data_IF_808587122829
#
_entry.id   IF_808587122829
#
_cell.length_a   1.000
_cell.length_b   1.000
_cell.length_c   1.000
_cell.angle_alpha   90.00
_cell.angle_beta   90.00
_cell.angle_gamma   90.00
#
_symmetry.space_group_name_H-M   'P 1'
#
loop_
_entity.id
_entity.type
_entity.pdbx_description
1 polymer ?
#
# COMPACT_ATOMS: atom_id res chain seq x y z
N UNK A 1 -12.13 19.78 -4.20
CA UNK A 1 -11.74 18.82 -5.31
C UNK A 1 -11.18 17.62 -4.45
N UNK A 2 -11.25 16.48 -5.28
CA UNK A 2 -10.00 15.28 -4.97
C UNK A 2 -9.64 14.95 -5.94
N UNK A 3 -8.20 15.75 -5.50
CA UNK A 3 -7.28 15.71 -6.50
C UNK A 3 -6.38 14.45 -6.85
N UNK A 4 -5.56 14.23 -8.03
CA UNK A 4 -4.75 13.45 -8.19
C UNK A 4 -5.44 12.44 -9.86
N UNK A 5 -4.80 10.82 -9.82
CA UNK A 5 -5.41 10.53 -10.50
C UNK A 5 -5.23 9.25 -10.40
N UNK A 6 -6.34 8.24 -11.39
CA UNK A 6 -6.30 6.72 -11.45
C UNK A 6 -5.34 6.36 -12.19
N UNK A 7 -4.79 5.03 -11.87
CA UNK A 7 -4.15 4.56 -12.75
C UNK A 7 -4.71 3.41 -13.79
N UNK A 8 -4.30 3.91 -14.61
CA UNK A 8 -4.54 2.77 -15.63
C UNK A 8 -5.12 1.13 -16.07
N UNK A 9 -3.95 0.35 -15.00
CA UNK A 9 -4.02 -0.64 -14.63
C UNK A 9 -5.19 -1.32 -13.38
N UNK A 10 -5.14 -2.45 -13.79
CA UNK A 10 -6.34 -3.00 -12.88
C UNK A 10 -5.54 -4.14 -12.15
N UNK A 11 -5.78 -4.42 -10.77
CA UNK A 11 -5.35 -5.08 -10.03
C UNK A 11 -6.04 -6.31 -9.44
N UNK A 12 -6.09 -7.80 -9.70
CA UNK A 12 -6.96 -8.82 -9.32
C UNK A 12 -5.60 -9.20 -7.97
N UNK A 13 -6.40 -9.50 -7.00
CA UNK A 13 -6.90 -10.00 -5.34
C UNK A 13 -6.86 -11.56 -5.36
N UNK A 14 -6.26 -12.16 -5.37
CA UNK A 14 -6.45 -13.37 -5.43
C UNK A 14 -6.32 -14.06 -3.68
N UNK A 15 -6.93 -14.63 -2.97
CA UNK A 15 -6.38 -15.51 -1.45
C UNK A 15 -6.53 -16.96 -1.84
N UNK A 16 -5.52 -17.82 -1.05
CA UNK A 16 -5.60 -18.78 -1.17
C UNK A 16 -5.24 -19.28 0.16
N UNK A 17 -5.51 -20.71 0.60
CA UNK A 17 -5.02 -21.69 1.67
C UNK A 17 -3.85 -22.36 1.49
N UNK A 18 -3.33 -21.93 0.57
CA UNK A 18 -1.99 -22.81 -0.18
C UNK A 18 -0.61 -22.13 0.88
N UNK A 19 -0.23 -23.00 1.40
CA UNK A 19 1.06 -22.47 2.58
C UNK A 19 3.02 -21.67 1.93
N UNK A 20 2.82 -20.44 1.38
CA UNK A 20 3.83 -20.38 0.53
C UNK A 20 5.11 -20.31 1.35
N UNK A 21 4.91 -20.11 2.95
CA UNK A 21 5.79 -20.04 3.57
C UNK A 21 6.51 -21.41 3.86
N UNK A 22 5.86 -22.51 4.19
CA UNK A 22 6.24 -23.86 3.98
C UNK A 22 6.86 -24.72 2.85
N UNK A 23 6.16 -24.38 1.64
CA UNK A 23 6.56 -24.50 0.40
C UNK A 23 7.58 -23.69 -0.82
N UNK A 24 7.76 -22.36 -0.32
CA UNK A 24 8.91 -21.61 -0.63
C UNK A 24 9.43 -20.64 0.06
N UNK A 25 9.76 -20.66 1.42
CA UNK A 25 9.76 -20.73 2.51
C UNK A 25 9.65 -18.40 2.75
N UNK A 26 8.80 -18.20 1.76
CA UNK A 26 8.23 -16.49 1.97
C UNK A 26 7.78 -15.98 3.28
N UNK A 27 8.73 -14.87 3.41
CA UNK A 27 8.71 -14.03 4.87
C UNK A 27 6.86 -13.49 4.47
N UNK A 28 6.38 -12.82 5.35
CA UNK A 28 5.20 -12.46 5.85
C UNK A 28 4.62 -11.57 4.92
N UNK A 29 5.76 -10.52 4.02
CA UNK A 29 5.17 -9.88 3.19
C UNK A 29 6.47 -9.88 1.78
N UNK A 30 5.97 -9.94 0.52
CA UNK A 30 6.63 -10.50 -0.43
C UNK A 30 6.85 -9.85 -1.80
N UNK A 31 7.65 -8.99 -2.31
CA UNK A 31 6.96 -8.00 -3.92
C UNK A 31 8.47 -8.75 -4.22
N UNK A 32 7.71 -9.66 -5.74
CA UNK A 32 8.42 -10.39 -6.51
C UNK A 32 8.40 -9.10 -7.75
N UNK A 33 9.66 -8.73 -7.78
CA UNK A 33 9.66 -7.58 -9.23
C UNK A 33 10.06 -8.61 -10.34
N UNK A 34 8.90 -9.21 -11.37
CA UNK A 34 8.97 -9.84 -12.51
C UNK A 34 9.16 -8.78 -13.70
N UNK A 35 9.77 -9.01 -14.78
CA UNK A 35 9.37 -8.26 -15.46
C UNK A 35 8.01 -8.40 -16.56
N UNK A 36 7.52 -9.49 -16.52
CA UNK A 36 6.26 -9.45 -17.25
C UNK A 36 5.02 -9.53 -16.41
N UNK A 37 5.34 -9.96 -15.04
CA UNK A 37 4.01 -10.27 -13.96
C UNK A 37 4.54 -10.30 -12.78
N UNK A 38 4.76 -8.44 -12.27
CA UNK A 38 4.83 -8.07 -10.50
C UNK A 38 3.96 -9.00 -9.76
N UNK A 39 4.34 -9.12 -8.98
CA UNK A 39 3.44 -9.98 -7.71
C UNK A 39 3.64 -9.05 -6.40
N UNK A 40 2.69 -8.83 -5.56
CA UNK A 40 2.65 -8.88 -3.91
C UNK A 40 2.11 -10.39 -3.37
N UNK A 41 2.86 -10.85 -2.38
CA UNK A 41 1.79 -11.87 -1.41
C UNK A 41 2.45 -11.47 -0.02
N UNK A 42 1.70 -11.61 0.77
CA UNK A 42 1.25 -11.52 2.12
C UNK A 42 0.41 -12.24 2.53
N UNK A 43 0.74 -12.53 3.63
CA UNK A 43 0.11 -13.60 4.91
C UNK A 43 -1.30 -12.65 5.84
N UNK A 44 -2.03 -13.02 5.50
CA UNK A 44 -3.38 -12.71 6.02
C UNK A 44 -4.06 -13.30 7.61
N UNK A 45 -4.76 -13.03 8.36
CA UNK A 45 -5.03 -13.60 9.19
C UNK A 45 -6.27 -14.49 8.77
N UNK A 46 -6.74 -15.34 9.69
CA UNK A 46 -7.68 -16.95 9.21
C UNK A 46 -8.21 -17.11 10.67
N UNK A 47 -9.23 -18.12 10.52
CA UNK A 47 -9.23 -19.11 11.64
C UNK A 47 -8.44 -19.79 12.22
N UNK A 48 -7.23 -19.44 12.72
CA UNK A 48 -6.00 -20.11 12.92
C UNK A 48 -5.15 -20.69 12.35
N UNK A 49 -3.33 -20.87 12.46
CA UNK A 49 -2.75 -20.97 11.73
C UNK A 49 -3.03 -22.33 10.40
N UNK A 50 -2.46 -22.06 9.32
CA UNK A 50 -1.27 -21.18 8.71
C UNK A 50 -2.20 -19.88 8.55
N UNK A 51 -2.87 -19.53 8.50
CA UNK A 51 -3.64 -18.42 8.33
C UNK A 51 -3.98 -18.59 6.20
N UNK A 52 -4.05 -17.41 6.21
CA UNK A 52 -4.08 -17.19 4.58
C UNK A 52 -3.53 -16.74 3.83
N UNK A 53 -3.11 -16.82 2.52
CA UNK A 53 -2.51 -16.02 1.63
C UNK A 53 -2.84 -15.05 0.21
N UNK A 54 -2.57 -13.87 0.65
CA UNK A 54 -3.02 -13.18 -1.01
C UNK A 54 -1.94 -12.83 -1.71
N UNK A 55 -2.71 -12.82 -2.72
CA UNK A 55 -1.74 -12.19 -4.15
C UNK A 55 -1.90 -11.05 -4.51
N UNK A 56 -1.77 -10.29 -5.19
CA UNK A 56 -1.88 -8.88 -5.83
C UNK A 56 -1.00 -9.18 -6.66
N UNK A 57 -1.76 -9.10 -8.04
CA UNK A 57 -1.17 -9.21 -9.76
C UNK A 57 -1.95 -8.36 -10.62
N UNK A 58 -0.98 -7.27 -11.41
CA UNK A 58 -1.79 -6.87 -12.52
C UNK A 58 -2.10 -7.66 -13.58
N UNK A 59 -3.53 -6.90 -13.96
CA UNK A 59 -4.30 -7.44 -14.89
C UNK A 59 -4.51 -6.53 -16.43
N UNK A 60 -4.66 -7.00 -17.21
CA UNK A 60 -5.11 -6.67 -18.60
C UNK A 60 -6.44 -5.79 -18.10
N UNK A 61 -6.21 -3.99 -18.11
CA UNK A 61 -7.51 -3.39 -18.51
C UNK A 61 -8.55 -3.82 -19.66
N UNK A 62 -8.33 -4.15 -20.74
CA UNK A 62 -8.54 -4.37 -21.60
C UNK A 62 -10.00 -5.56 -21.66
N UNK A 63 -9.45 -6.44 -21.08
CA UNK A 63 -10.47 -7.70 -20.74
C UNK A 63 -11.41 -7.34 -19.97
N UNK A 64 -12.21 -7.98 -19.98
CA UNK A 64 -13.85 -8.01 -19.55
C UNK A 64 -13.42 -8.84 -17.93
N UNK A 65 -14.37 -7.77 -16.61
CA UNK A 65 -14.20 -8.75 -15.41
C UNK A 65 -14.94 -10.42 -15.33
N UNK A 66 -15.57 -10.87 -16.04
CA UNK A 66 -15.98 -11.95 -16.19
C UNK A 66 -15.32 -12.77 -16.74
N UNK A 67 -14.11 -12.51 -17.44
CA UNK A 67 -12.92 -13.08 -18.21
C UNK A 67 -12.02 -13.12 -17.50
N UNK A 68 -11.73 -12.53 -16.66
CA UNK A 68 -10.47 -11.94 -15.41
C UNK A 68 -10.69 -12.73 -14.24
N UNK A 69 -11.80 -12.40 -14.04
CA UNK A 69 -12.12 -13.43 -12.54
C UNK A 69 -12.89 -14.72 -12.91
N UNK A 70 -12.87 -15.53 -14.21
CA UNK A 70 -12.79 -16.95 -14.57
C UNK A 70 -11.82 -17.86 -13.74
N UNK A 71 -12.37 -18.91 -13.78
CA UNK A 71 -11.74 -20.06 -12.83
C UNK A 71 -10.64 -20.08 -14.10
N UNK A 72 -10.98 -20.19 -15.38
CA UNK A 72 -9.23 -20.71 -16.33
C UNK A 72 -8.10 -19.89 -15.86
N UNK A 73 -8.55 -18.32 -16.30
CA UNK A 73 -8.10 -17.08 -15.64
C UNK A 73 -7.32 -17.25 -14.73
N UNK A 74 -8.02 -17.12 -13.55
CA UNK A 74 -7.27 -17.20 -12.41
C UNK A 74 -6.48 -18.48 -11.68
N UNK A 75 -6.68 -19.95 -12.07
CA UNK A 75 -5.55 -20.97 -12.30
C UNK A 75 -4.39 -20.84 -13.06
N UNK A 76 -4.36 -20.11 -14.35
CA UNK A 76 -3.52 -19.53 -15.43
C UNK A 76 -2.45 -18.73 -14.90
N UNK A 77 -3.04 -17.80 -14.20
CA UNK A 77 -2.48 -16.66 -13.14
C UNK A 77 -1.57 -17.06 -11.82
N UNK A 78 -2.28 -17.95 -11.19
CA UNK A 78 -1.57 -18.40 -10.10
C UNK A 78 -0.39 -19.80 -10.51
N UNK A 79 -1.01 -20.34 -11.37
CA UNK A 79 0.31 -21.35 -11.95
C UNK A 79 1.31 -20.81 -12.96
N UNK A 80 1.12 -19.60 -13.25
CA UNK A 80 2.46 -18.86 -13.28
C UNK A 80 2.78 -18.70 -12.56
N UNK A 81 2.31 -18.04 -11.33
CA UNK A 81 2.99 -17.27 -10.36
C UNK A 81 3.57 -18.53 -9.29
N UNK A 82 3.28 -19.32 -9.19
CA UNK A 82 3.97 -20.97 -8.44
C UNK A 82 3.13 -22.00 -8.93
N UNK A 83 3.83 -22.72 -9.96
CA UNK A 83 3.49 -24.38 -10.35
C UNK A 83 3.28 -24.83 -9.80
N UNK A 84 2.50 -25.71 -9.58
CA UNK A 84 2.41 -26.80 -8.50
C UNK A 84 1.20 -27.58 -9.96
N UNK A 85 1.15 -29.01 -9.37
CA UNK A 85 0.37 -30.34 -10.00
C UNK A 85 -1.56 -30.19 -10.17
N UNK A 86 -1.53 -29.60 -8.32
CA UNK A 86 -3.35 -29.39 -8.15
C UNK A 86 -3.48 -27.65 -8.25
N UNK A 87 -4.81 -27.56 -8.99
CA UNK A 87 -5.45 -26.58 -8.63
C UNK A 87 -5.21 -26.02 -7.20
N UNK A 88 -5.26 -25.11 -7.50
CA UNK A 88 -5.52 -23.82 -6.21
C UNK A 88 -6.74 -23.51 -5.72
N UNK A 89 -6.97 -23.81 -4.24
CA UNK A 89 -8.15 -23.30 -4.14
C UNK A 89 -8.04 -22.01 -3.65
N UNK A 90 -9.06 -21.31 -4.20
CA UNK A 90 -9.49 -20.20 -3.89
C UNK A 90 -11.09 -19.24 -3.18
N UNK A 91 -10.39 -18.95 -2.05
CA UNK A 91 -11.12 -18.63 -1.75
C UNK A 91 -12.04 -17.27 -1.46
N UNK A 92 -11.02 -16.49 -2.31
CA UNK A 92 -11.60 -14.94 -2.53
C UNK A 92 -10.86 -14.57 -3.69
N UNK A 93 -11.12 -13.84 -4.48
CA UNK A 93 -11.03 -13.13 -5.84
C UNK A 93 -11.84 -12.07 -6.12
N UNK A 94 -11.10 -10.78 -6.45
CA UNK A 94 -11.40 -9.46 -6.94
C UNK A 94 -10.74 -8.54 -7.66
N UNK A 95 -11.43 -7.55 -8.57
CA UNK A 95 -10.79 -6.70 -9.33
C UNK A 95 -11.20 -5.35 -8.75
N UNK A 96 -9.96 -5.00 -8.53
CA UNK A 96 -9.57 -2.80 -8.18
C UNK A 96 -9.12 -2.09 -8.99
N UNK A 97 -9.80 -0.87 -9.24
CA UNK A 97 -8.80 0.39 -10.00
C UNK A 97 -8.26 1.13 -8.72
N UNK A 98 -6.70 1.13 -8.78
CA UNK A 98 -6.00 1.95 -8.18
C UNK A 98 -6.33 3.49 -8.34
N UNK A 99 -6.42 4.17 -7.17
CA UNK A 99 -6.69 5.63 -7.36
C UNK A 99 -5.45 6.16 -6.31
N UNK A 100 -4.68 7.13 -6.87
CA UNK A 100 -4.46 8.09 -5.82
C UNK A 100 -4.62 9.54 -6.00
N UNK A 101 -4.89 9.95 -5.12
CA UNK A 101 -6.07 10.97 -5.05
C UNK A 101 -5.88 11.68 -3.61
N UNK A 102 -5.63 12.97 -3.13
CA UNK A 102 -5.40 13.79 -2.24
C UNK A 102 -6.97 14.85 -2.24
N UNK A 103 -7.37 14.84 -1.01
CA UNK A 103 -8.31 16.31 -0.84
C UNK A 103 -7.59 17.14 -0.98
N UNK A 104 -8.53 18.16 -1.74
CA UNK A 104 -7.80 19.67 -1.62
C UNK A 104 -7.71 20.31 0.11
N UNK A 105 -9.01 20.13 1.14
CA UNK A 105 -8.49 20.56 2.51
C UNK A 105 -9.15 19.07 2.78
N UNK A 106 -8.78 18.74 4.01
CA UNK A 106 -9.00 18.14 4.87
C UNK A 106 -10.17 18.71 5.69
N UNK A 107 -10.14 19.70 5.59
CA UNK A 107 -11.37 20.69 6.68
C UNK A 107 -12.16 21.84 6.17
N UNK A 108 -13.52 21.64 6.63
CA UNK A 108 -14.63 22.77 5.38
C UNK A 108 -15.71 22.74 6.57
N UNK A 109 -15.03 23.73 7.68
CA UNK A 109 -15.54 24.45 8.89
C UNK A 109 -15.64 23.33 9.87
N UNK A 110 -16.72 22.83 10.10
CA UNK A 110 -16.71 21.49 11.43
C UNK A 110 -16.85 20.16 10.42
N UNK A 111 -16.79 20.18 8.89
CA UNK A 111 -16.90 18.81 8.33
C UNK A 111 -15.13 18.77 8.36
N UNK A 112 -14.58 17.56 9.00
CA UNK A 112 -13.37 16.85 8.36
C UNK A 112 -12.99 15.76 8.56
N UNK A 113 -12.07 15.57 7.41
CA UNK A 113 -11.87 14.65 6.15
C UNK A 113 -10.57 13.68 7.18
N UNK A 114 -11.02 12.28 7.46
CA UNK A 114 -9.82 11.40 7.60
C UNK A 114 -9.10 10.06 7.37
N UNK A 115 -8.43 9.75 6.61
CA UNK A 115 -8.03 8.07 6.11
C UNK A 115 -8.66 7.92 4.55
N UNK A 116 -9.02 7.05 4.28
CA UNK A 116 -9.63 6.94 2.90
C UNK A 116 -10.78 7.85 2.04
N UNK A 117 -11.47 9.23 3.36
CA UNK A 117 -12.13 10.03 2.81
C UNK A 117 -11.28 11.10 2.47
N UNK A 118 -9.90 11.09 2.90
CA UNK A 118 -9.06 12.00 2.57
C UNK A 118 -7.81 11.89 1.74
N UNK A 119 -7.84 10.42 1.38
CA UNK A 119 -6.73 10.34 0.65
C UNK A 119 -6.50 9.04 -0.10
N UNK A 120 -6.69 8.73 -1.09
CA UNK A 120 -6.42 7.32 -1.68
C UNK A 120 -4.67 7.37 -2.03
N UNK A 121 -4.54 6.40 -2.16
CA UNK A 121 -3.23 5.54 -2.85
C UNK A 121 -2.74 4.47 -2.93
N UNK A 122 -1.81 4.10 -4.01
CA UNK A 122 -1.78 2.51 -4.73
C UNK A 122 -1.20 2.00 -3.39
N UNK A 123 -1.63 0.44 -3.37
CA UNK A 123 -1.17 -0.40 -1.89
C UNK A 123 0.37 -0.60 -1.61
N UNK A 124 1.03 -0.58 -2.74
CA UNK A 124 1.76 -0.70 -2.95
C UNK A 124 2.87 0.03 -1.96
N UNK A 125 3.39 -1.04 -0.60
CA UNK A 125 4.07 -0.25 0.41
C UNK A 125 3.30 -0.60 1.72
N UNK A 126 1.88 -0.36 1.43
CA UNK A 126 1.29 -0.48 2.86
C UNK A 126 0.95 0.79 3.68
N UNK A 127 0.76 1.37 3.27
CA UNK A 127 0.82 3.02 3.74
C UNK A 127 -0.47 3.46 4.00
N UNK A 128 -1.69 2.64 2.95
CA UNK A 128 -2.75 3.81 3.27
C UNK A 128 -3.63 3.52 4.75
N UNK A 129 -4.02 2.35 5.13
CA UNK A 129 -4.59 1.92 6.25
C UNK A 129 -3.76 2.93 7.76
N UNK A 130 -2.15 2.74 7.81
CA UNK A 130 -1.04 3.25 8.35
C UNK A 130 -1.39 4.37 8.58
N UNK A 131 -1.61 5.60 7.34
CA UNK A 131 -1.89 6.92 7.33
C UNK A 131 -3.07 7.20 8.28
N UNK A 132 -4.22 6.70 7.71
CA UNK A 132 -5.55 6.84 8.07
C UNK A 132 -5.56 6.67 9.73
N UNK A 133 -5.17 5.86 10.40
CA UNK A 133 -4.95 5.53 11.87
C UNK A 133 -4.08 7.01 12.37
N UNK A 134 -2.55 7.34 11.58
CA UNK A 134 -2.28 8.30 12.11
C UNK A 134 -2.92 9.62 11.81
N UNK A 135 -3.69 9.60 10.78
CA UNK A 135 -4.89 10.88 10.55
C UNK A 135 -5.55 11.22 12.07
N UNK A 136 -6.22 10.16 12.03
CA UNK A 136 -7.22 9.77 13.25
C UNK A 136 -6.68 10.29 14.54
N UNK A 137 -5.56 9.85 14.99
CA UNK A 137 -4.91 9.88 16.37
C UNK A 137 -4.43 11.60 16.14
N UNK A 138 -3.96 12.09 15.17
CA UNK A 138 -3.90 13.38 15.09
C UNK A 138 -5.09 14.52 15.28
N UNK A 139 -6.05 13.84 14.38
CA UNK A 139 -7.25 14.75 14.41
C UNK A 139 -7.90 14.67 16.02
N UNK A 140 -7.68 13.41 16.67
CA UNK A 140 -8.34 13.33 17.60
C UNK A 140 -7.89 13.73 19.51
N UNK A 141 -6.43 14.27 18.88
CA UNK A 141 -6.07 15.04 20.14
C UNK A 141 -5.83 16.28 19.87
N UNK A 142 -5.95 17.21 18.32
CA UNK A 142 -6.42 18.18 18.33
C UNK A 142 -7.82 18.67 18.28
N UNK A 143 -8.75 17.77 17.84
CA UNK A 143 -10.33 18.02 18.60
C UNK A 143 -10.55 18.13 19.53
N UNK A 144 -9.97 16.90 20.88
CA UNK A 144 -9.95 16.91 21.74
C UNK A 144 -9.99 18.20 22.56
N UNK A 145 -8.62 19.08 22.37
CA UNK A 145 -8.24 20.54 22.84
C UNK A 145 -9.15 21.25 22.37
N UNK A 146 -9.62 21.48 21.55
CA UNK A 146 -10.84 22.74 20.58
C UNK A 146 -11.73 22.17 21.39
N UNK A 147 -12.29 20.77 21.70
CA UNK A 147 -13.21 20.86 22.87
C UNK A 147 -13.52 21.36 23.94
N UNK A 148 -12.39 21.63 24.77
CA UNK A 148 -11.57 21.94 25.74
C UNK A 148 -11.40 23.09 25.46
N UNK A 149 -11.53 24.21 25.23
CA UNK A 149 -11.47 25.27 24.84
C UNK A 149 -10.63 26.17 24.20
N UNK A 150 -9.62 25.46 23.44
CA UNK A 150 -8.49 25.96 22.43
C UNK A 150 -9.08 26.52 21.50
N UNK A 151 -8.25 27.11 20.58
CA UNK A 151 -8.55 27.99 19.47
C UNK A 151 -8.44 26.55 18.10
N UNK A 152 -9.31 26.99 17.57
CA UNK A 152 -10.10 26.04 16.26
C UNK A 152 -8.40 25.99 15.20
N UNK A 153 -8.00 26.89 15.22
CA UNK A 153 -6.61 27.00 14.91
C UNK A 153 -5.60 25.41 14.37
N UNK A 154 -6.23 24.82 15.59
CA UNK A 154 -5.27 23.16 15.84
C UNK A 154 -6.13 22.23 14.72
N UNK A 155 -7.10 22.63 14.37
CA UNK A 155 -7.72 21.59 12.74
C UNK A 155 -7.07 22.51 12.00
N UNK A 156 -7.15 23.56 11.19
CA UNK A 156 -6.46 23.82 10.39
C UNK A 156 -4.52 23.02 10.51
N UNK A 157 -4.39 23.27 11.32
CA UNK A 157 -2.75 22.40 11.47
C UNK A 157 -3.06 20.94 11.58
N UNK A 158 -3.87 20.20 11.92
CA UNK A 158 -4.80 19.04 11.36
C UNK A 158 -4.94 18.94 10.15
N UNK A 159 -5.05 19.64 9.15
CA UNK A 159 -5.53 19.72 7.93
C UNK A 159 -4.07 20.21 7.34
N UNK A 160 -3.36 20.90 7.42
CA UNK A 160 -2.09 21.23 7.03
C UNK A 160 -0.93 20.24 6.94
N UNK A 161 -0.95 19.64 8.32
CA UNK A 161 -0.22 18.49 8.82
C UNK A 161 0.00 17.16 7.79
N UNK A 162 -1.59 16.77 8.16
CA UNK A 162 -1.98 15.09 7.12
C UNK A 162 -1.35 15.40 5.93
N UNK A 163 -2.50 16.49 5.53
CA UNK A 163 -2.53 16.60 3.85
C UNK A 163 -1.02 16.70 3.23
N UNK A 164 0.00 17.65 3.97
CA UNK A 164 1.44 17.51 3.48
C UNK A 164 1.89 16.20 3.46
N UNK A 165 1.16 15.45 4.75
CA UNK A 165 2.17 14.03 4.76
C UNK A 165 1.78 13.01 3.60
N UNK A 166 0.37 13.51 3.53
CA UNK A 166 -0.05 12.71 2.20
C UNK A 166 0.24 12.71 1.10
N UNK A 167 0.70 13.84 0.46
CA UNK A 167 1.12 14.67 -0.92
C UNK A 167 2.47 14.68 -0.70
N UNK A 168 3.24 14.80 -0.12
CA UNK A 168 4.70 14.62 -0.14
C UNK A 168 5.29 13.18 0.74
N UNK A 169 4.62 12.68 1.58
CA UNK A 169 5.09 11.31 1.52
C UNK A 169 4.87 10.58 0.81
N UNK A 170 3.30 9.79 1.27
CA UNK A 170 2.87 8.91 0.88
C UNK A 170 2.57 8.98 -0.40
N UNK A 171 2.03 9.77 -1.09
CA UNK A 171 2.21 9.42 -2.41
C UNK A 171 3.28 9.31 -3.64
N UNK A 172 4.16 10.21 -2.85
CA UNK A 172 5.72 10.27 -3.64
C UNK A 172 6.57 8.38 -3.53
N UNK A 173 6.30 8.19 -2.01
CA UNK A 173 6.85 6.39 -1.45
C UNK A 173 5.94 5.58 -2.31
N UNK A 174 4.59 5.59 -2.60
CA UNK A 174 3.65 4.81 -3.19
C UNK A 174 4.35 4.79 -4.65
N UNK A 175 4.06 5.35 -5.69
CA UNK A 175 5.02 5.75 -6.40
C UNK A 175 6.30 5.29 -7.12
N UNK A 176 6.97 6.00 -6.18
CA UNK A 176 8.26 5.33 -6.33
C UNK A 176 8.32 3.72 -5.82
N UNK A 177 7.97 3.35 -5.13
CA UNK A 177 7.54 1.42 -4.76
C UNK A 177 7.21 1.11 -5.82
N UNK A 178 6.06 1.34 -6.64
CA UNK A 178 5.29 1.03 -7.58
C UNK A 178 6.11 0.99 -8.84
N UNK A 179 7.02 2.25 -9.42
CA UNK A 179 8.24 2.03 -10.46
C UNK A 179 8.94 1.05 -10.20
N UNK A 180 9.89 0.82 -9.27
CA UNK A 180 10.54 -0.06 -8.47
C UNK A 180 10.04 -1.67 -8.85
N UNK A 181 9.00 -1.44 -8.37
CA UNK A 181 8.49 -2.79 -8.61
C UNK A 181 8.13 -3.46 -9.86
N UNK A 182 7.25 -2.59 -10.88
CA UNK A 182 6.69 -2.84 -12.26
C UNK A 182 8.42 -2.22 -13.41
N UNK A 183 9.59 -2.23 -12.94
CA UNK A 183 10.69 -2.37 -13.99
C UNK A 183 11.17 -3.08 -14.66
N UNK A 184 10.58 -2.65 -16.30
CA UNK A 184 11.09 -3.86 -17.14
C UNK A 184 12.74 -4.17 -17.32
N UNK A 185 13.33 -2.94 -17.14
CA UNK A 185 14.88 -2.58 -17.13
C UNK A 185 15.97 -3.48 -16.38
N UNK A 186 16.45 -4.14 -16.66
CA UNK A 186 17.06 -5.04 -15.95
C UNK A 186 18.22 -4.48 -15.35
N UNK A 187 18.87 -3.65 -16.07
CA UNK A 187 19.86 -2.40 -15.53
C UNK A 187 19.17 -2.08 -13.96
N UNK A 188 18.11 -1.62 -13.91
CA UNK A 188 17.43 -0.65 -12.95
C UNK A 188 17.11 -1.47 -12.04
N UNK A 189 16.58 -3.16 -12.49
CA UNK A 189 16.24 -4.06 -11.48
C UNK A 189 17.17 -4.54 -10.68
N UNK A 190 18.22 -5.24 -11.39
CA UNK A 190 19.91 -5.14 -10.55
C UNK A 190 20.23 -4.52 -9.95
N UNK A 191 20.15 -3.40 -10.17
CA UNK A 191 21.02 -1.90 -9.05
C UNK A 191 19.52 -1.39 -8.14
N UNK A 192 18.35 -2.12 -8.20
CA UNK A 192 17.68 -2.08 -6.67
C UNK A 192 17.84 -3.06 -6.20
N UNK A 193 18.20 -4.65 -6.81
CA UNK A 193 18.24 -5.31 -5.91
C UNK A 193 19.89 -5.44 -5.27
N UNK A 194 20.70 -4.86 -5.28
CA UNK A 194 21.83 -4.56 -4.87
C UNK A 194 21.50 -3.38 -3.89
N UNK A 195 21.22 -2.25 -4.18
CA UNK A 195 21.06 -1.48 -3.06
C UNK A 195 19.91 -2.11 -1.89
N UNK A 196 19.49 -2.84 -2.19
CA UNK A 196 18.30 -3.45 -1.11
C UNK A 196 19.21 -4.91 -0.10
N UNK A 197 20.10 -5.54 -0.61
CA UNK A 197 21.37 -5.80 -0.32
C UNK A 197 22.55 -5.41 0.53
N UNK A 198 22.27 -3.90 0.21
CA UNK A 198 23.10 -3.42 1.05
C UNK A 198 22.51 -2.44 2.20
N UNK A 199 21.66 -2.24 2.15
CA UNK A 199 20.72 -1.77 3.02
C UNK A 199 20.57 -3.13 4.23
N UNK A 200 20.36 -4.04 3.76
CA UNK A 200 19.82 -5.36 4.49
C UNK A 200 21.62 -5.97 5.20
N UNK A 201 22.28 -5.49 4.73
CA UNK A 201 23.86 -5.71 5.22
C UNK A 201 24.53 -4.58 6.22
N UNK A 202 23.64 -3.34 6.06
CA UNK A 202 23.92 -2.40 7.32
C UNK A 202 23.06 -2.26 8.39
N UNK A 203 23.23 -2.07 9.40
CA UNK A 203 21.72 -2.12 10.42
C UNK A 203 21.90 -0.53 10.79
N UNK A 204 22.59 0.56 10.41
CA UNK A 204 21.89 1.75 10.59
C UNK A 204 21.26 2.30 9.09
N UNK A 205 21.51 2.04 8.14
CA UNK A 205 20.86 1.83 6.52
C UNK A 205 19.33 1.01 6.85
N UNK A 206 19.58 -0.14 7.15
CA UNK A 206 17.72 -1.02 7.43
C UNK A 206 16.89 -0.06 8.04
N UNK A 207 17.79 0.12 9.78
CA UNK A 207 17.26 1.12 10.45
C UNK A 207 16.36 2.08 9.74
N UNK A 208 17.19 3.08 9.25
CA UNK A 208 16.76 4.16 8.32
C UNK A 208 15.50 3.28 7.12
N UNK A 209 15.74 2.71 6.58
CA UNK A 209 14.75 2.05 5.55
C UNK A 209 13.61 2.01 6.30
N UNK A 210 13.33 0.81 7.37
CA UNK A 210 12.03 0.20 8.11
C UNK A 210 11.71 2.16 8.95
N UNK A 211 12.09 2.63 9.15
CA UNK A 211 11.66 3.74 9.88
C UNK A 211 11.07 4.37 8.96
N UNK A 212 11.09 4.51 7.91
CA UNK A 212 10.75 5.09 6.60
C UNK A 212 9.61 4.52 6.08
N UNK A 213 9.97 3.31 5.64
CA UNK A 213 8.11 2.21 5.56
C UNK A 213 7.50 2.12 6.64
N UNK A 214 7.95 2.12 7.95
CA UNK A 214 6.78 2.25 9.23
C UNK A 214 6.02 3.34 9.27
N UNK A 215 6.62 5.11 8.31
CA UNK A 215 6.15 5.83 8.23
C UNK A 215 6.44 6.99 9.83
N UNK A 216 7.22 6.24 10.37
CA UNK A 216 7.92 7.34 11.84
C UNK A 216 8.40 8.19 10.93
N UNK A 217 9.14 8.56 9.75
CA UNK A 217 9.34 9.82 9.72
C UNK A 217 8.62 10.74 8.98
N UNK A 218 7.13 10.58 8.79
CA UNK A 218 6.30 11.25 8.04
C UNK A 218 5.27 11.51 9.38
N UNK A 219 5.86 11.19 10.39
CA UNK A 219 5.31 11.33 11.97
C UNK A 219 5.87 12.84 12.56
N UNK A 220 7.01 12.30 12.28
CA UNK A 220 7.96 12.82 12.67
C UNK A 220 7.86 14.70 11.82
N UNK A 221 7.69 14.77 10.45
CA UNK A 221 7.37 15.59 9.68
C UNK A 221 6.39 16.06 9.79
N UNK A 222 5.21 15.59 10.53
CA UNK A 222 3.67 16.42 10.69
C UNK A 222 4.24 16.68 12.27
N UNK A 223 4.90 16.36 12.80
CA UNK A 223 4.89 16.70 14.58
C UNK A 223 5.76 18.58 14.15
N UNK A 224 6.64 18.22 13.31
CA UNK A 224 7.44 19.50 12.80
C UNK A 224 6.97 20.56 12.05
N UNK A 225 5.86 20.63 11.45
CA UNK A 225 5.01 21.47 10.43
C UNK A 225 4.00 22.58 11.49
N UNK A 226 4.18 23.80 11.47
CA UNK A 226 3.36 24.80 12.00
C UNK A 226 2.36 25.56 11.57
N UNK A 227 1.38 26.35 11.82
CA UNK A 227 0.69 26.99 10.85
C UNK A 227 1.39 28.14 10.29
#
# INVERSE_FOLDING_TARGET
AFEGFTFPEQFMVLTTPFDFEKHRGFCYRNYLSDPEEWANCFKVAHNGPPGLWRIVLPVDPEKGADELLSDAHVQGKMQKFFPKPEAYDIVHRKLYTVHQRVAETFRKGRVLLAGDSSHANNPIGGMGLNGGIQDAANLAEKLGRVCHGESADLLDLYDKQRRTIATEFVQKQTIANKKRLESRDEAARQASFRELREIAGDRERARVFVRRAAMLEAQRQAAATTL
#
